data_IF_208044161235
#
_entry.id   IF_208044161235
#
_cell.length_a   1.000
_cell.length_b   1.000
_cell.length_c   1.000
_cell.angle_alpha   90.00
_cell.angle_beta   90.00
_cell.angle_gamma   90.00
#
_symmetry.space_group_name_H-M   'P 1'
#
loop_
_entity.id
_entity.type
_entity.pdbx_description
1 polymer ?
#
# COMPACT_ATOMS: atom_id res chain seq x y z
N UNK A 1 -10.91 -14.81 -14.14
CA UNK A 1 -11.06 -15.51 -13.18
C UNK A 1 -10.29 -15.74 -11.70
N UNK A 2 -10.38 -14.56 -11.14
CA UNK A 2 -9.55 -14.70 -10.27
C UNK A 2 -9.14 -15.09 -9.12
N UNK A 3 -8.40 -16.01 -8.57
CA UNK A 3 -8.43 -17.08 -7.78
C UNK A 3 -8.17 -16.21 -6.65
N UNK A 4 -9.38 -16.39 -5.60
CA UNK A 4 -8.40 -16.15 -4.07
C UNK A 4 -7.81 -17.00 -3.13
N UNK A 5 -6.64 -16.45 -3.24
CA UNK A 5 -5.61 -17.24 -2.53
C UNK A 5 -6.06 -17.15 -0.99
N UNK A 6 -6.27 -18.34 -0.55
CA UNK A 6 -7.20 -18.73 0.76
C UNK A 6 -5.56 -18.29 1.83
N UNK A 7 -6.28 -17.97 2.93
CA UNK A 7 -4.98 -17.79 4.20
C UNK A 7 -4.24 -19.18 4.38
N UNK A 8 -4.22 -19.97 4.11
CA UNK A 8 -3.73 -21.14 4.47
C UNK A 8 -2.23 -21.43 3.39
N UNK A 9 -2.87 -20.76 2.24
CA UNK A 9 -1.77 -21.04 1.04
C UNK A 9 -0.22 -20.60 1.23
N UNK A 10 -0.48 -19.17 2.59
CA UNK A 10 0.45 -17.75 2.92
C UNK A 10 1.81 -19.43 3.65
N UNK A 11 1.46 -20.48 4.20
CA UNK A 11 2.61 -21.21 4.60
C UNK A 11 3.16 -22.07 3.83
N UNK A 12 2.70 -22.21 2.74
CA UNK A 12 3.06 -22.89 1.49
C UNK A 12 4.43 -22.11 0.56
N UNK A 13 3.90 -20.62 1.04
CA UNK A 13 4.50 -19.95 0.04
C UNK A 13 5.58 -19.41 0.79
N UNK A 14 5.73 -19.47 2.15
CA UNK A 14 7.02 -18.92 2.58
C UNK A 14 7.71 -20.17 2.91
N UNK A 15 7.96 -21.12 2.72
CA UNK A 15 8.80 -22.59 2.95
C UNK A 15 9.10 -22.93 1.38
N UNK A 16 8.92 -22.13 0.39
CA UNK A 16 9.93 -22.17 -0.97
C UNK A 16 10.89 -21.34 -1.22
N UNK A 17 12.39 -21.56 -0.91
CA UNK A 17 13.56 -20.51 -0.94
C UNK A 17 13.35 -20.53 -2.59
N UNK A 18 12.77 -18.93 -2.72
CA UNK A 18 13.28 -18.64 -4.48
C UNK A 18 14.62 -18.26 -4.34
N UNK A 19 15.20 -19.21 -5.19
CA UNK A 19 16.39 -18.87 -6.11
C UNK A 19 16.83 -17.98 -6.27
N UNK A 20 17.44 -17.38 -6.39
CA UNK A 20 18.01 -14.99 -6.69
C UNK A 20 18.26 -15.32 -8.32
N UNK A 21 17.01 -14.85 -9.11
CA UNK A 21 17.20 -14.65 -10.65
C UNK A 21 16.22 -15.50 -11.63
N UNK A 22 15.17 -16.28 -10.91
CA UNK A 22 13.99 -16.51 -11.18
C UNK A 22 12.65 -15.36 -11.78
N UNK A 23 12.57 -15.05 -12.80
CA UNK A 23 11.28 -13.80 -13.11
C UNK A 23 10.02 -14.69 -12.43
N UNK A 24 9.57 -13.93 -10.94
CA UNK A 24 8.30 -14.42 -10.91
C UNK A 24 6.95 -14.10 -11.19
N UNK A 25 6.59 -15.06 -11.71
CA UNK A 25 5.10 -15.06 -12.46
C UNK A 25 4.14 -14.29 -11.99
N UNK A 26 3.40 -13.94 -12.68
CA UNK A 26 2.40 -12.59 -12.42
C UNK A 26 1.44 -13.11 -11.19
N UNK A 27 1.04 -12.51 -10.24
CA UNK A 27 0.17 -13.54 -9.63
C UNK A 27 0.70 -13.97 -7.77
N UNK A 28 2.08 -14.04 -8.12
CA UNK A 28 3.02 -14.47 -6.83
C UNK A 28 3.21 -13.09 -5.29
N UNK A 29 2.73 -13.33 -4.78
CA UNK A 29 3.47 -12.52 -3.28
C UNK A 29 4.57 -12.70 -2.92
N UNK A 30 5.78 -11.72 -3.41
CA UNK A 30 6.87 -11.67 -3.22
C UNK A 30 6.85 -11.41 -1.84
N UNK A 31 7.12 -11.96 -0.60
CA UNK A 31 7.34 -11.97 0.67
C UNK A 31 8.92 -11.97 1.08
N UNK A 32 10.00 -12.61 0.16
CA UNK A 32 11.15 -12.63 0.98
C UNK A 32 12.27 -10.70 0.44
N UNK A 33 12.39 -10.24 1.88
CA UNK A 33 13.33 -9.38 1.94
C UNK A 33 13.93 -9.15 1.09
N UNK A 34 15.28 -10.28 0.88
CA UNK A 34 16.22 -10.05 0.43
C UNK A 34 16.03 -9.74 -1.49
N UNK A 35 14.97 -10.49 -1.94
CA UNK A 35 14.28 -10.22 -3.28
C UNK A 35 14.02 -8.90 -3.58
N UNK A 36 13.12 -7.94 -2.42
CA UNK A 36 12.91 -6.49 -2.37
C UNK A 36 14.21 -6.20 -2.43
N UNK A 37 15.00 -5.82 -1.15
CA UNK A 37 16.21 -5.20 -1.27
C UNK A 37 17.43 -5.06 -2.41
N UNK A 38 17.36 -6.56 -3.05
CA UNK A 38 18.26 -6.63 -4.51
C UNK A 38 18.09 -5.69 -5.67
N UNK A 39 16.44 -6.22 -5.71
CA UNK A 39 16.30 -5.12 -7.00
C UNK A 39 16.66 -2.96 -6.60
N UNK A 40 16.39 -3.05 -5.35
CA UNK A 40 17.19 -1.57 -5.25
C UNK A 40 18.37 -1.34 -5.76
N UNK A 41 19.19 -2.45 -5.49
CA UNK A 41 20.81 -1.92 -5.74
C UNK A 41 21.29 -1.70 -7.37
N UNK A 42 20.20 -1.77 -8.07
CA UNK A 42 20.75 -1.97 -9.13
C UNK A 42 20.28 -1.35 -10.36
N UNK A 43 19.09 -0.22 -10.32
CA UNK A 43 18.76 0.73 -10.91
C UNK A 43 18.55 2.26 -10.49
N UNK A 44 19.89 2.81 -10.63
CA UNK A 44 19.24 4.63 -10.18
C UNK A 44 19.00 5.05 -11.21
N UNK A 45 17.06 4.98 -11.06
CA UNK A 45 16.57 5.90 -12.14
C UNK A 45 15.93 6.79 -11.38
N UNK A 46 15.66 8.00 -12.60
CA UNK A 46 14.42 9.09 -12.33
C UNK A 46 13.32 8.93 -12.03
N UNK A 47 12.79 8.73 -10.92
CA UNK A 47 11.29 8.46 -10.38
C UNK A 47 10.40 9.55 -10.19
N UNK A 48 9.46 9.60 -10.54
CA UNK A 48 8.38 10.94 -9.90
C UNK A 48 8.40 10.46 -8.56
N UNK A 49 7.82 11.56 -7.43
CA UNK A 49 7.69 10.86 -6.33
C UNK A 49 6.23 9.61 -6.26
N UNK A 50 5.44 9.91 -7.03
CA UNK A 50 4.54 8.78 -7.30
C UNK A 50 5.06 7.36 -7.38
N UNK A 51 5.90 7.53 -8.50
CA UNK A 51 6.31 6.05 -8.66
C UNK A 51 7.50 5.61 -7.29
N UNK A 52 7.98 6.46 -6.70
CA UNK A 52 8.34 6.36 -5.61
C UNK A 52 7.54 5.40 -4.57
N UNK A 53 6.71 5.99 -4.36
CA UNK A 53 5.54 5.20 -3.69
C UNK A 53 5.16 4.13 -4.18
N UNK A 54 5.09 3.92 -5.42
CA UNK A 54 4.67 2.74 -5.74
C UNK A 54 5.96 0.99 -5.63
N UNK A 55 7.10 1.88 -5.47
CA UNK A 55 7.84 1.02 -5.55
C UNK A 55 8.26 0.69 -4.18
N UNK A 56 8.11 1.66 -3.00
CA UNK A 56 8.26 1.57 -1.62
C UNK A 56 6.60 0.08 -1.45
N UNK A 57 5.99 0.48 -1.66
CA UNK A 57 4.87 -0.38 -1.67
C UNK A 57 4.87 -1.72 -2.11
N UNK A 58 5.22 -1.66 -3.35
CA UNK A 58 5.90 -3.31 -3.76
C UNK A 58 6.37 -3.73 -2.91
N UNK A 59 7.17 -3.07 -2.14
CA UNK A 59 8.24 -4.04 -1.08
C UNK A 59 7.66 -3.78 0.72
N UNK A 60 6.58 -3.14 0.77
CA UNK A 60 6.13 -2.85 1.99
C UNK A 60 5.29 -4.63 2.20
N UNK A 61 5.08 -5.61 1.69
CA UNK A 61 3.78 -6.13 1.88
C UNK A 61 2.84 -6.10 1.99
N UNK A 62 1.81 -5.12 1.80
CA UNK A 62 0.54 -4.95 2.30
C UNK A 62 -0.25 -5.24 2.14
N UNK A 63 -1.15 -5.46 3.10
CA UNK A 63 -2.55 -6.24 3.45
C UNK A 63 -3.79 -5.31 2.44
N UNK A 64 -3.70 -4.34 2.71
CA UNK A 64 -4.68 -3.47 1.89
C UNK A 64 -4.48 -1.47 1.71
N UNK A 65 -4.58 -1.26 0.58
CA UNK A 65 -4.59 0.10 0.74
C UNK A 65 -6.15 0.47 0.20
N UNK A 66 -6.61 1.92 0.71
CA UNK A 66 -7.73 2.68 0.86
C UNK A 66 -7.53 3.49 0.40
N UNK A 67 -8.05 4.24 -0.54
CA UNK A 67 -7.36 5.69 -1.21
C UNK A 67 -9.00 6.65 -1.55
N UNK A 68 -9.35 8.00 -1.27
CA UNK A 68 -10.15 8.98 -2.02
C UNK A 68 -9.38 9.66 -3.22
N UNK A 69 -9.49 9.69 -4.54
CA UNK A 69 -9.59 10.43 -5.21
C UNK A 69 -9.67 11.78 -5.07
N UNK A 70 -8.18 12.59 -4.76
CA UNK A 70 -8.25 13.98 -4.63
C UNK A 70 -6.67 14.34 -5.51
N UNK A 71 -6.65 15.72 -6.05
CA UNK A 71 -5.19 16.06 -6.75
C UNK A 71 -4.15 16.29 -5.75
N UNK A 72 -3.19 16.49 -5.32
CA UNK A 72 -2.22 15.83 -6.50
C UNK A 72 -1.89 14.31 -6.29
N UNK A 73 -2.67 13.50 -5.18
CA UNK A 73 -2.52 12.20 -4.99
C UNK A 73 -3.25 11.47 -5.87
N UNK A 74 -3.82 11.58 -7.10
CA UNK A 74 -4.70 10.53 -7.94
C UNK A 74 -3.89 9.91 -8.76
N UNK A 75 -2.69 10.07 -8.84
CA UNK A 75 -1.40 9.53 -9.53
C UNK A 75 -1.28 8.54 -8.90
N UNK A 76 -0.68 8.87 -7.60
CA UNK A 76 -0.40 7.55 -6.69
C UNK A 76 -1.23 6.85 -6.68
N UNK A 77 -2.58 6.92 -6.24
CA UNK A 77 -3.48 6.06 -6.30
C UNK A 77 -4.15 5.32 -7.34
N UNK A 78 -3.65 5.36 -8.56
CA UNK A 78 -3.88 4.66 -9.69
C UNK A 78 -2.96 3.99 -9.65
N UNK A 79 -1.39 4.36 -9.96
CA UNK A 79 -0.35 3.18 -9.29
C UNK A 79 -0.40 2.06 -8.18
N UNK A 80 -1.23 2.30 -7.02
CA UNK A 80 -1.37 1.24 -6.39
C UNK A 80 -2.82 0.39 -6.56
N UNK A 81 -3.73 0.93 -7.10
CA UNK A 81 -4.42 0.22 -8.40
C UNK A 81 -3.95 -0.36 -8.98
N UNK A 82 -2.52 -0.36 -10.03
CA UNK A 82 -1.93 -0.98 -10.93
C UNK A 82 -1.35 -2.41 -9.91
N UNK A 83 -0.81 -2.10 -8.66
CA UNK A 83 0.07 -3.18 -7.56
C UNK A 83 -1.13 -4.26 -7.14
N UNK A 84 -2.35 -3.50 -7.31
CA UNK A 84 -3.59 -4.37 -6.78
C UNK A 84 -3.78 -5.43 -7.82
N UNK A 85 -3.57 -4.73 -9.05
CA UNK A 85 -3.90 -6.15 -10.57
C UNK A 85 -2.88 -7.07 -10.88
N UNK A 86 -1.30 -6.10 -10.13
CA UNK A 86 -0.29 -7.04 -10.45
C UNK A 86 0.22 -8.11 -8.76
N UNK A 87 -0.95 -8.14 -7.86
CA UNK A 87 -0.62 -8.72 -6.69
C UNK A 87 0.29 -8.50 -5.74
N UNK A 88 0.20 -7.71 -5.50
CA UNK A 88 1.59 -6.51 -4.74
C UNK A 88 0.77 -5.93 -3.55
N UNK A 89 -0.84 -5.79 -3.99
CA UNK A 89 -0.99 -5.49 -2.47
C UNK A 89 -2.79 -6.40 -2.74
N UNK A 90 -2.97 -6.86 -1.42
CA UNK A 90 -4.31 -7.88 -1.51
C UNK A 90 -5.38 -7.26 -1.68
N UNK A 91 -5.82 -6.21 -1.62
CA UNK A 91 -7.44 -5.44 -1.08
C UNK A 91 -6.66 -3.97 -1.40
N UNK A 92 -7.42 -3.40 -2.24
CA UNK A 92 -7.80 -2.02 -3.05
C UNK A 92 -8.90 -1.51 -2.96
N UNK A 93 -9.59 -0.15 -2.97
CA UNK A 93 -10.64 -0.03 -3.04
C UNK A 93 -10.81 1.57 -2.83
N UNK A 94 -11.75 2.45 -3.46
CA UNK A 94 -12.20 3.71 -3.34
C UNK A 94 -12.93 4.12 -1.86
N UNK A 95 -12.27 4.81 -0.76
CA UNK A 95 -13.43 5.50 0.05
C UNK A 95 -14.48 6.13 -0.54
N UNK A 96 -15.26 6.12 -0.02
CA UNK A 96 -16.47 7.49 0.01
C UNK A 96 -15.66 9.17 0.22
N UNK A 97 -15.11 9.35 1.41
CA UNK A 97 -14.75 10.73 1.51
C UNK A 97 -13.35 10.88 2.21
N UNK A 98 -12.29 11.06 2.71
CA UNK A 98 -11.25 11.11 2.88
C UNK A 98 -11.08 10.62 4.46
N UNK A 99 -12.42 10.68 5.32
CA UNK A 99 -12.86 11.11 6.43
C UNK A 99 -13.21 9.27 6.97
N UNK A 100 -13.71 8.74 5.81
CA UNK A 100 -14.43 7.12 5.58
C UNK A 100 -12.94 6.45 5.73
N UNK A 101 -12.39 6.62 4.30
CA UNK A 101 -10.94 6.36 4.21
C UNK A 101 -10.20 6.12 5.87
N UNK A 102 -10.12 7.19 6.64
CA UNK A 102 -9.39 7.00 7.66
C UNK A 102 -9.91 5.77 8.51
N UNK A 103 -11.23 5.81 8.93
CA UNK A 103 -12.12 5.20 9.19
C UNK A 103 -12.06 3.40 8.99
N UNK A 104 -12.10 3.19 7.83
CA UNK A 104 -11.41 1.87 6.76
C UNK A 104 -10.20 1.29 7.06
N UNK A 105 -9.42 2.41 7.05
CA UNK A 105 -7.79 1.89 7.26
C UNK A 105 -7.58 1.47 8.87
N UNK A 106 -8.32 2.18 9.97
CA UNK A 106 -8.48 1.34 11.14
C UNK A 106 -8.94 0.06 11.33
N UNK A 107 -10.34 0.29 10.50
CA UNK A 107 -11.05 -1.16 10.84
C UNK A 107 -10.07 -2.64 10.57
N UNK A 108 -9.31 -2.27 9.60
CA UNK A 108 -8.25 -3.09 8.36
C UNK A 108 -7.41 -3.61 9.58
N UNK A 109 -6.69 -2.42 10.00
CA UNK A 109 -5.50 -2.47 10.80
C UNK A 109 -5.89 -2.89 12.48
N UNK A 110 -6.91 -2.81 13.03
CA UNK A 110 -7.86 -3.86 13.99
C UNK A 110 -7.71 -5.17 13.52
N UNK A 111 -8.22 -5.33 12.48
CA UNK A 111 -8.15 -6.22 12.12
C UNK A 111 -6.76 -7.58 11.95
N UNK A 112 -5.58 -6.70 12.30
CA UNK A 112 -4.13 -7.37 12.16
C UNK A 112 -3.48 -7.09 10.60
N UNK A 113 -4.59 -5.70 10.05
CA UNK A 113 -4.14 -6.09 8.60
C UNK A 113 -2.88 -4.82 8.67
N UNK A 114 -1.79 -5.04 7.48
CA UNK A 114 -0.53 -3.57 7.38
C UNK A 114 -1.07 -2.70 6.23
N UNK A 115 -1.38 -1.71 6.60
CA UNK A 115 -2.19 -0.54 5.87
C UNK A 115 -1.76 0.24 5.37
N UNK A 116 -1.91 0.77 3.87
CA UNK A 116 -1.06 2.25 3.66
C UNK A 116 -2.62 3.37 2.67
N UNK A 117 -2.37 4.02 3.39
CA UNK A 117 -3.03 5.43 2.42
C UNK A 117 -2.64 6.38 2.03
N UNK A 118 -3.22 6.99 0.78
CA UNK A 118 -2.61 8.31 0.55
C UNK A 118 -3.74 9.51 0.30
N UNK A 119 -3.58 10.54 0.83
CA UNK A 119 -4.29 12.22 0.29
C UNK A 119 -3.44 12.98 0.18
N UNK A 120 -4.34 14.27 0.12
CA UNK A 120 -3.67 15.33 -0.23
C UNK A 120 -3.57 16.26 1.21
N UNK A 121 -3.16 17.86 1.25
CA UNK A 121 -3.02 17.95 2.15
C UNK A 121 -4.42 18.86 2.92
N UNK A 122 -5.80 19.09 1.94
CA UNK A 122 -6.96 19.12 2.36
C UNK A 122 -7.39 18.06 3.06
N UNK A 123 -7.46 16.92 2.48
CA UNK A 123 -8.08 15.37 2.96
C UNK A 123 -7.15 15.06 4.54
N UNK A 124 -6.10 15.56 4.71
CA UNK A 124 -5.68 15.08 6.24
C UNK A 124 -6.33 16.58 6.84
N UNK A 125 -6.34 17.24 6.37
CA UNK A 125 -7.30 18.31 7.61
C UNK A 125 -8.58 17.88 7.98
N UNK A 126 -9.38 17.27 6.61
CA UNK A 126 -10.54 16.62 7.04
C UNK A 126 -10.58 15.17 7.86
N UNK A 127 -9.76 14.56 7.50
CA UNK A 127 -9.77 13.22 8.25
C UNK A 127 -8.55 13.55 9.92
N UNK A 128 -8.60 14.41 10.26
CA UNK A 128 -7.53 14.59 11.38
C UNK A 128 -7.67 14.38 12.75
N UNK A 129 -9.03 14.05 13.10
CA UNK A 129 -9.74 12.96 14.06
C UNK A 129 -9.83 11.67 14.30
N UNK A 130 -9.36 10.93 12.80
CA UNK A 130 -8.87 9.60 13.05
C UNK A 130 -7.26 9.38 14.16
N UNK A 131 -6.29 10.08 13.84
CA UNK A 131 -5.02 10.41 13.72
C UNK A 131 -4.66 9.99 15.31
N UNK A 132 -5.41 11.01 16.49
CA UNK A 132 -5.19 10.53 17.71
C UNK A 132 -5.93 8.68 18.50
N UNK A 133 -6.88 8.09 17.41
CA UNK A 133 -7.70 7.20 17.89
C UNK A 133 -6.22 6.24 17.61
N UNK A 134 -5.72 6.63 16.13
CA UNK A 134 -4.69 5.37 15.66
C UNK A 134 -3.44 5.53 16.29
N UNK A 135 -2.85 6.69 16.96
CA UNK A 135 -1.58 6.78 17.33
C UNK A 135 -2.30 6.32 19.11
N UNK A 136 -3.29 6.15 19.75
CA UNK A 136 -3.92 6.02 20.67
C UNK A 136 -3.79 4.30 20.67
N UNK A 137 -4.37 3.69 19.80
CA UNK A 137 -4.36 2.29 19.76
C UNK A 137 -3.49 1.50 18.83
N UNK A 138 -2.47 2.65 18.59
CA UNK A 138 -0.84 2.11 17.97
C UNK A 138 -1.41 1.03 16.74
N UNK A 139 -1.93 2.03 16.08
CA UNK A 139 -2.02 0.92 15.06
C UNK A 139 -1.27 1.03 13.46
N UNK A 140 -0.79 -0.11 12.75
CA UNK A 140 0.30 -0.01 11.77
C UNK A 140 -0.64 0.60 10.26
N UNK A 141 -0.54 1.89 10.36
CA UNK A 141 -1.26 2.59 8.89
C UNK A 141 -0.21 3.02 8.82
N UNK A 142 0.16 3.40 7.72
CA UNK A 142 0.90 4.59 7.03
C UNK A 142 0.23 5.53 6.23
N UNK A 143 0.26 7.06 6.28
CA UNK A 143 -0.17 7.38 5.18
C UNK A 143 0.58 8.07 4.66
N UNK A 144 0.63 9.00 3.20
CA UNK A 144 1.22 9.53 2.69
C UNK A 144 0.44 10.36 2.73
N UNK A 145 0.90 11.69 2.83
CA UNK A 145 0.31 13.19 2.04
C UNK A 145 0.92 13.66 1.54
N UNK A 146 0.26 13.53 0.24
CA UNK A 146 1.26 14.61 -1.20
C UNK A 146 0.21 15.77 -1.24
N UNK A 147 1.14 17.06 -0.97
CA UNK A 147 0.46 18.01 -1.52
C UNK A 147 1.33 19.38 -1.76
N UNK A 148 0.70 20.09 -1.95
CA UNK A 148 1.65 21.70 -2.85
C UNK A 148 1.79 22.44 -1.99
N UNK A 149 0.85 22.48 -0.93
CA UNK A 149 0.96 22.97 0.36
C UNK A 149 -0.28 22.43 1.28
N UNK A 150 -0.32 23.04 2.55
CA UNK A 150 -1.22 22.11 3.32
C UNK A 150 -2.58 22.78 2.95
N UNK A 151 -2.66 24.05 2.39
CA UNK A 151 -4.01 23.97 2.32
C UNK A 151 -4.72 24.19 0.76
N UNK A 152 -3.68 23.47 -0.40
CA UNK A 152 -3.83 23.27 -1.65
C UNK A 152 -3.81 22.40 -2.53
#
# INVERSE_FOLDING_TARGET
>A
MNKKVEPQDRKILLSETVELGEKTEVGQIVTDPNVLFNEMEREASFLTGSEVIRAAIKRANLDMSVAYPITPQSEAAALIGELYAEGYVREYFRGENEFAVMGECAGAAFGGARVFTTTAGPGTLRAMENFPMWAGSRLPIQVCVTCRGINS
#
